data_IF_064306328302
#
_entry.id   IF_064306328302
#
_cell.length_a   1.000
_cell.length_b   1.000
_cell.length_c   1.000
_cell.angle_alpha   90.00
_cell.angle_beta   90.00
_cell.angle_gamma   90.00
#
_symmetry.space_group_name_H-M   'P 1'
#
loop_
_entity.id
_entity.type
_entity.pdbx_description
1 polymer ?
#
# COMPACT_ATOMS: atom_id res chain seq x y z
N UNK A 1 -7.43 -1.34 -20.33
CA UNK A 1 -5.94 -0.94 -20.81
C UNK A 1 -5.89 -1.95 -21.88
N UNK A 2 -5.29 -1.66 -23.13
CA UNK A 2 -4.37 -2.90 -23.62
C UNK A 2 -2.83 -2.86 -22.84
N UNK A 3 -2.22 -4.17 -22.92
CA UNK A 3 -0.82 -4.17 -22.25
C UNK A 3 0.11 -4.66 -23.52
N UNK A 4 1.05 -4.55 -23.56
CA UNK A 4 1.98 -4.72 -25.00
C UNK A 4 3.41 -4.92 -23.96
N UNK A 5 3.47 -6.38 -24.08
CA UNK A 5 4.82 -6.94 -23.26
C UNK A 5 5.71 -6.80 -24.38
N UNK A 6 6.91 -6.01 -23.58
CA UNK A 6 8.50 -5.53 -24.68
C UNK A 6 9.82 -6.53 -24.31
N UNK A 7 9.37 -7.28 -22.45
CA UNK A 7 10.44 -7.62 -21.99
C UNK A 7 10.11 -8.66 -21.07
N UNK A 8 11.77 -8.97 -19.89
CA UNK A 8 11.52 -9.64 -18.83
C UNK A 8 11.12 -8.77 -17.83
N UNK A 9 10.61 -9.35 -16.91
CA UNK A 9 9.93 -8.70 -15.54
C UNK A 9 10.92 -7.76 -14.95
N UNK A 10 10.53 -6.60 -15.24
CA UNK A 10 12.21 -5.30 -14.53
C UNK A 10 11.86 -5.74 -12.99
N UNK A 11 11.33 -5.68 -12.33
CA UNK A 11 10.82 -6.12 -11.05
C UNK A 11 9.92 -7.29 -10.58
N UNK A 12 10.28 -7.55 -9.07
CA UNK A 12 9.55 -8.61 -8.72
C UNK A 12 7.74 -8.00 -8.35
N UNK A 13 7.69 -6.77 -8.38
CA UNK A 13 6.40 -6.15 -8.41
C UNK A 13 5.48 -6.23 -9.93
N UNK A 14 6.15 -6.70 -11.48
CA UNK A 14 6.00 -6.41 -12.24
C UNK A 14 4.69 -7.28 -12.78
N UNK A 15 4.70 -8.65 -11.65
CA UNK A 15 3.22 -9.51 -11.92
C UNK A 15 1.74 -8.33 -10.87
N UNK A 16 2.43 -7.79 -10.26
CA UNK A 16 1.11 -7.32 -9.28
C UNK A 16 0.53 -6.15 -10.11
N UNK A 17 1.76 -4.98 -10.55
CA UNK A 17 2.01 -3.67 -11.59
C UNK A 17 0.77 -4.39 -12.90
N UNK A 18 1.13 -5.51 -13.99
CA UNK A 18 0.33 -6.00 -14.61
C UNK A 18 -0.75 -6.34 -14.34
N UNK A 19 -1.71 -7.30 -12.89
CA UNK A 19 -2.40 -7.22 -12.90
C UNK A 19 -3.26 -6.35 -12.64
N UNK A 20 -3.07 -5.43 -11.67
CA UNK A 20 -3.86 -3.95 -11.20
C UNK A 20 -3.88 -3.50 -12.51
N UNK A 21 -3.00 -3.57 -13.96
CA UNK A 21 -3.49 -2.90 -14.74
C UNK A 21 -4.34 -3.29 -15.73
N UNK A 22 -4.19 -4.50 -15.80
CA UNK A 22 -5.50 -5.41 -16.19
C UNK A 22 -6.72 -5.12 -15.75
N UNK A 23 -7.34 -5.08 -14.61
CA UNK A 23 -8.06 -4.87 -13.67
C UNK A 23 -8.96 -3.30 -14.14
N UNK A 24 -8.40 -2.46 -14.65
CA UNK A 24 -8.82 -1.32 -14.80
C UNK A 24 -9.28 -1.18 -16.02
N UNK A 25 -9.73 -1.96 -16.83
CA UNK A 25 -10.54 -2.18 -17.94
C UNK A 25 -10.52 -1.18 -19.04
N UNK A 26 -10.76 -1.60 -20.17
CA UNK A 26 -10.58 -1.08 -21.57
C UNK A 26 -12.16 0.17 -21.90
N UNK A 27 -11.49 1.05 -22.41
CA UNK A 27 -12.04 1.87 -23.36
C UNK A 27 -12.44 3.30 -22.48
N UNK A 28 -13.18 4.08 -23.18
CA UNK A 28 -13.80 5.48 -22.73
C UNK A 28 -14.30 5.51 -21.48
N UNK A 29 -15.39 4.78 -21.10
CA UNK A 29 -15.42 4.93 -19.35
C UNK A 29 -14.86 4.11 -18.59
N UNK A 30 -14.01 3.77 -18.20
CA UNK A 30 -12.92 3.10 -17.46
C UNK A 30 -11.41 3.69 -16.92
N UNK A 31 -10.94 4.70 -17.80
CA UNK A 31 -9.29 5.11 -17.82
C UNK A 31 -8.83 4.67 -19.16
N UNK A 32 -8.61 4.50 -19.80
CA UNK A 32 -8.93 3.47 -21.46
C UNK A 32 -7.33 4.08 -21.56
N UNK A 33 -6.27 3.58 -22.50
CA UNK A 33 -4.62 3.48 -22.84
C UNK A 33 -4.11 2.34 -23.23
N UNK A 34 -2.86 2.58 -23.17
CA UNK A 34 -1.74 1.42 -24.13
C UNK A 34 -0.81 1.74 -22.69
N UNK A 35 -0.58 0.26 -22.09
CA UNK A 35 0.64 0.09 -21.52
C UNK A 35 1.64 -0.80 -22.07
N UNK A 36 2.85 -0.28 -22.11
CA UNK A 36 4.32 -0.86 -22.16
C UNK A 36 4.90 -1.53 -21.04
N UNK A 37 4.97 -2.45 -20.90
CA UNK A 37 5.12 -3.75 -19.83
C UNK A 37 6.55 -4.01 -20.20
N UNK A 38 7.64 -3.78 -18.55
CA UNK A 38 8.92 -4.83 -18.82
C UNK A 38 9.76 -3.53 -19.71
N UNK A 39 9.64 -2.28 -19.87
CA UNK A 39 10.54 -2.04 -21.07
C UNK A 39 11.25 -1.13 -20.84
N UNK A 40 12.31 -1.05 -21.46
CA UNK A 40 13.98 -0.72 -20.83
C UNK A 40 13.95 0.67 -21.76
N UNK A 41 13.74 1.65 -21.73
CA UNK A 41 13.68 2.45 -22.61
C UNK A 41 14.77 2.81 -23.30
N UNK A 42 15.19 2.89 -24.38
CA UNK A 42 16.48 3.27 -25.36
C UNK A 42 17.43 4.02 -25.30
N UNK A 43 18.84 3.66 -24.69
CA UNK A 43 19.40 5.13 -24.27
C UNK A 43 19.01 5.18 -22.36
N UNK A 44 18.57 4.41 -21.83
CA UNK A 44 18.48 4.28 -20.28
C UNK A 44 18.32 3.03 -20.05
N UNK A 45 19.91 3.27 -19.11
CA UNK A 45 19.92 1.70 -18.35
C UNK A 45 18.91 0.85 -17.67
N UNK A 46 17.76 1.81 -17.05
CA UNK A 46 17.39 0.96 -15.72
C UNK A 46 15.92 0.98 -16.89
N UNK A 47 14.99 -0.31 -15.92
CA UNK A 47 13.63 -0.73 -17.15
C UNK A 47 12.70 -0.29 -15.85
N UNK A 48 11.84 0.22 -16.59
CA UNK A 48 10.32 0.43 -15.94
C UNK A 48 9.17 -0.71 -15.88
N UNK A 49 8.64 -0.74 -15.02
CA UNK A 49 7.44 -1.88 -14.70
C UNK A 49 6.72 -1.73 -15.67
N UNK A 50 6.25 -0.26 -15.59
CA UNK A 50 5.14 -0.27 -16.69
C UNK A 50 5.22 1.48 -17.85
N UNK A 51 4.67 1.59 -18.79
CA UNK A 51 4.73 2.51 -19.07
C UNK A 51 3.61 3.24 -19.64
N UNK A 52 2.87 3.41 -19.21
CA UNK A 52 1.15 4.25 -19.34
C UNK A 52 0.96 5.05 -20.08
N UNK A 53 0.14 4.94 -20.98
CA UNK A 53 0.22 6.31 -22.11
C UNK A 53 -1.51 6.33 -21.77
N UNK A 54 -2.19 7.13 -21.78
CA UNK A 54 -3.27 7.39 -21.64
C UNK A 54 -4.03 8.92 -22.23
N UNK A 55 -5.27 8.45 -22.94
CA UNK A 55 -5.80 9.92 -23.07
C UNK A 55 -6.15 11.43 -22.65
N UNK A 56 -5.46 11.52 -21.33
CA UNK A 56 -5.03 12.78 -20.10
C UNK A 56 -4.24 12.60 -19.57
N UNK A 57 -2.55 12.00 -19.94
CA UNK A 57 -1.98 11.91 -19.64
C UNK A 57 -0.62 10.51 -19.80
N UNK A 58 0.45 10.47 -19.25
CA UNK A 58 1.32 9.66 -19.20
C UNK A 58 1.98 9.36 -17.73
N UNK A 59 1.84 7.83 -16.86
CA UNK A 59 2.22 7.82 -15.66
C UNK A 59 3.48 6.52 -16.64
N UNK A 60 4.71 6.74 -15.58
CA UNK A 60 5.52 5.95 -15.43
C UNK A 60 5.79 5.38 -14.44
N UNK A 61 5.67 4.21 -13.98
CA UNK A 61 5.84 3.23 -13.04
C UNK A 61 6.94 2.19 -12.73
N UNK A 62 7.76 2.65 -11.62
CA UNK A 62 8.85 2.26 -11.73
C UNK A 62 8.76 1.64 -9.79
N UNK A 63 9.02 0.07 -9.94
CA UNK A 63 9.62 -0.93 -8.74
C UNK A 63 10.24 -0.56 -7.85
N UNK A 64 10.01 -0.48 -6.80
CA UNK A 64 10.80 -0.28 -5.51
C UNK A 64 10.83 -1.47 -4.23
N UNK A 65 11.52 -2.03 -4.81
CA UNK A 65 11.77 -3.12 -3.95
C UNK A 65 12.04 -2.74 -1.91
N UNK A 66 11.08 -3.62 -1.61
CA UNK A 66 11.46 -3.36 -0.20
C UNK A 66 11.91 -4.67 0.51
N UNK A 67 12.95 -4.52 1.34
CA UNK A 67 13.10 -5.86 1.98
C UNK A 67 12.80 -6.97 2.55
N UNK A 68 11.73 -6.64 3.09
CA UNK A 68 10.18 -7.11 3.41
C UNK A 68 8.64 -6.61 2.95
N UNK A 69 7.65 -7.39 3.61
CA UNK A 69 6.93 -6.81 3.70
C UNK A 69 6.89 -5.52 4.67
N UNK A 70 5.61 -4.80 4.59
CA UNK A 70 5.24 -3.51 5.48
C UNK A 70 4.02 -3.52 5.58
N UNK A 71 3.33 -3.10 7.28
CA UNK A 71 2.38 -2.38 7.99
C UNK A 71 2.23 -1.29 7.24
N UNK A 72 3.12 -0.36 7.46
CA UNK A 72 2.99 1.33 6.88
C UNK A 72 4.35 1.75 6.56
N UNK A 73 4.65 2.13 5.47
CA UNK A 73 5.43 2.42 4.92
C UNK A 73 5.36 4.00 4.85
N UNK A 74 6.04 4.77 5.74
CA UNK A 74 6.40 6.33 5.20
C UNK A 74 7.38 6.57 4.31
N UNK A 75 7.04 6.88 3.17
CA UNK A 75 7.79 7.04 1.78
C UNK A 75 7.63 8.94 1.63
N UNK A 76 8.46 9.31 1.90
CA UNK A 76 8.63 10.76 1.89
C UNK A 76 9.48 10.96 0.11
N UNK A 77 8.99 11.86 -0.34
CA UNK A 77 9.76 12.01 -1.79
C UNK A 77 11.24 12.32 -1.97
N UNK A 78 11.52 13.32 -0.91
CA UNK A 78 12.98 13.35 -0.30
C UNK A 78 13.17 13.23 1.06
N UNK A 79 14.63 12.26 1.77
CA UNK A 79 14.86 12.00 2.67
C UNK A 79 14.94 10.12 3.12
N UNK A 80 14.78 9.87 4.09
CA UNK A 80 14.65 8.65 4.82
C UNK A 80 13.29 7.94 4.45
N UNK A 81 13.29 6.99 3.91
CA UNK A 81 11.76 6.38 4.47
C UNK A 81 11.83 5.53 5.29
N UNK A 82 10.64 5.20 5.95
CA UNK A 82 10.25 4.34 7.00
C UNK A 82 9.63 3.19 6.75
N UNK A 83 9.79 1.81 7.47
CA UNK A 83 8.80 0.85 7.14
C UNK A 83 8.41 0.51 8.55
N UNK A 84 7.38 0.34 8.93
CA UNK A 84 6.48 0.23 10.15
C UNK A 84 7.39 0.91 11.26
N UNK A 85 7.73 2.58 11.07
CA UNK A 85 9.02 3.26 11.73
C UNK A 85 9.89 3.31 11.87
N UNK A 86 10.54 2.30 10.80
CA UNK A 86 11.71 2.11 10.96
C UNK A 86 12.66 2.26 9.55
N UNK A 87 13.28 3.31 9.50
CA UNK A 87 14.52 3.64 8.61
C UNK A 87 14.98 2.56 7.47
N UNK A 88 14.30 2.35 6.71
CA UNK A 88 15.06 1.68 5.55
C UNK A 88 15.96 2.07 5.00
N UNK A 89 16.85 1.20 5.02
CA UNK A 89 18.49 0.97 4.85
C UNK A 89 18.78 0.87 3.24
N UNK A 90 18.58 0.82 2.55
CA UNK A 90 19.22 0.11 1.01
C UNK A 90 20.43 -0.43 1.01
N UNK A 91 20.58 -1.39 0.55
CA UNK A 91 21.54 -2.36 -0.24
C UNK A 91 22.69 -1.49 -1.18
N UNK A 92 22.39 0.12 -0.92
CA UNK A 92 23.67 0.92 -2.10
C UNK A 92 23.37 2.36 -1.38
N UNK A 93 24.23 3.11 -2.05
CA UNK A 93 24.41 4.40 -1.44
C UNK A 93 23.48 5.60 -1.20
N UNK A 94 22.34 5.21 -1.77
CA UNK A 94 21.10 6.20 -1.54
C UNK A 94 20.36 6.09 -0.17
N UNK A 95 20.32 6.73 0.63
CA UNK A 95 19.72 7.42 1.75
C UNK A 95 17.88 6.76 1.30
N UNK A 96 17.52 7.05 0.05
CA UNK A 96 15.81 6.58 -0.03
C UNK A 96 16.04 6.13 -1.28
N UNK A 97 15.03 5.21 -1.20
CA UNK A 97 15.15 3.75 -2.20
C UNK A 97 14.25 4.16 -3.79
N UNK A 98 13.99 5.07 -3.49
CA UNK A 98 12.98 5.56 -4.61
C UNK A 98 14.02 6.61 -5.90
N UNK A 99 15.00 6.81 -4.90
CA UNK A 99 15.52 8.48 -5.53
C UNK A 99 15.77 7.61 -6.91
N UNK A 100 16.82 6.45 -7.16
CA UNK A 100 17.22 6.27 -8.51
C UNK A 100 15.87 6.58 -9.67
N UNK A 101 14.73 5.70 -8.98
CA UNK A 101 13.69 5.16 -9.90
C UNK A 101 13.23 6.63 -10.22
N UNK A 102 13.08 7.62 -8.68
CA UNK A 102 12.44 8.93 -9.31
C UNK A 102 13.36 9.35 -10.41
N UNK A 103 14.53 9.86 -10.68
CA UNK A 103 15.32 10.27 -11.35
C UNK A 103 15.52 9.78 -12.54
N UNK A 104 15.53 8.24 -12.81
CA UNK A 104 14.99 7.80 -14.42
C UNK A 104 13.81 8.44 -14.90
N UNK A 105 12.82 8.23 -14.63
CA UNK A 105 11.86 8.95 -14.33
C UNK A 105 11.44 10.02 -14.99
N UNK A 106 12.17 10.85 -13.84
CA UNK A 106 12.54 12.76 -14.63
C UNK A 106 13.31 12.77 -16.05
N UNK A 107 13.90 11.93 -15.73
CA UNK A 107 14.79 12.03 -17.03
C UNK A 107 13.90 11.49 -18.36
N UNK A 108 13.07 10.43 -18.15
CA UNK A 108 12.26 9.70 -19.54
C UNK A 108 11.10 10.96 -19.77
N UNK A 109 10.58 11.45 -18.50
CA UNK A 109 9.50 12.42 -18.40
C UNK A 109 9.64 13.52 -19.65
N UNK A 110 10.93 14.21 -19.63
CA UNK A 110 11.52 15.33 -20.11
C UNK A 110 11.76 14.87 -21.71
N UNK A 111 12.11 13.54 -22.09
CA UNK A 111 12.46 13.17 -23.25
C UNK A 111 11.21 13.33 -24.09
N UNK A 112 9.80 11.99 -23.46
CA UNK A 112 8.34 11.66 -23.87
C UNK A 112 8.43 13.33 -24.05
N UNK A 113 7.85 14.37 -23.02
CA UNK A 113 7.11 15.53 -23.72
C UNK A 113 7.86 16.07 -24.82
N UNK A 114 9.19 16.23 -25.30
CA UNK A 114 9.87 16.73 -25.71
C UNK A 114 9.67 16.47 -27.05
N UNK A 115 10.18 15.10 -27.76
CA UNK A 115 9.99 14.30 -28.25
C UNK A 115 8.76 13.68 -28.80
N UNK A 116 7.30 14.12 -28.00
CA UNK A 116 6.22 13.59 -28.42
C UNK A 116 5.22 14.92 -28.37
N UNK A 117 5.76 16.57 -28.29
CA UNK A 117 5.34 17.28 -28.18
C UNK A 117 3.56 17.19 -27.23
N UNK A 118 4.50 16.72 -26.31
CA UNK A 118 3.36 16.48 -24.96
C UNK A 118 2.90 17.63 -24.74
N UNK A 119 1.29 17.83 -24.08
CA UNK A 119 0.40 19.19 -23.11
C UNK A 119 -0.05 18.52 -22.24
N UNK A 120 -0.34 16.92 -22.43
CA UNK A 120 -0.70 16.31 -20.97
C UNK A 120 -0.01 15.98 -19.98
N UNK A 121 -0.29 16.02 -18.71
CA UNK A 121 0.39 15.58 -17.41
C UNK A 121 1.67 14.10 -17.27
N UNK A 122 2.48 14.04 -17.40
CA UNK A 122 3.50 13.00 -17.11
C UNK A 122 3.86 13.12 -15.64
N UNK A 123 3.46 11.97 -15.44
CA UNK A 123 3.35 11.37 -13.57
C UNK A 123 4.20 10.31 -13.39
N UNK A 124 4.75 10.03 -12.83
CA UNK A 124 5.29 9.04 -11.83
C UNK A 124 4.82 8.30 -10.58
N UNK A 125 4.44 6.36 -10.71
CA UNK A 125 4.25 6.24 -9.44
C UNK A 125 5.56 4.78 -9.12
N UNK A 126 5.93 5.44 -7.89
CA UNK A 126 6.57 4.44 -7.01
C UNK A 126 6.30 3.46 -6.71
N UNK A 127 6.04 2.40 -7.74
CA UNK A 127 5.06 1.16 -6.90
C UNK A 127 5.78 -0.02 -5.74
N UNK A 128 5.80 0.12 -4.69
CA UNK A 128 6.05 -0.73 -3.93
C UNK A 128 5.67 -2.04 -2.92
N UNK A 129 6.48 -3.07 -2.79
CA UNK A 129 6.23 -3.80 -2.17
C UNK A 129 7.61 -5.27 -1.55
N UNK A 130 7.47 -6.50 -1.54
CA UNK A 130 6.12 -7.47 -2.19
C UNK A 130 5.09 -6.99 -1.78
N UNK A 131 4.60 -6.47 -0.81
CA UNK A 131 3.20 -6.36 -0.09
C UNK A 131 3.40 -4.85 1.16
N UNK A 132 2.64 -4.11 0.99
CA UNK A 132 2.35 -2.99 2.13
C UNK A 132 0.98 -2.54 1.82
N UNK A 133 0.41 -2.69 3.49
CA UNK A 133 -1.25 -2.43 3.92
C UNK A 133 -1.24 -1.05 3.93
N UNK A 134 -0.49 -0.11 4.18
CA UNK A 134 -0.64 1.54 4.15
C UNK A 134 0.78 1.96 4.10
N UNK A 135 0.66 3.12 2.62
CA UNK A 135 1.54 3.74 2.20
C UNK A 135 0.98 5.31 2.58
N UNK A 136 2.06 6.22 3.52
CA UNK A 136 1.80 7.12 4.21
C UNK A 136 2.19 8.12 3.50
N UNK A 137 1.70 9.31 2.50
CA UNK A 137 2.52 10.21 1.68
C UNK A 137 2.78 11.44 3.15
N UNK A 138 4.11 11.80 2.52
CA UNK A 138 4.47 13.21 3.36
C UNK A 138 3.27 14.24 2.64
N UNK A 139 3.16 15.43 3.92
CA UNK A 139 1.81 16.75 3.53
C UNK A 139 2.15 17.28 2.53
N UNK A 140 3.76 17.22 2.22
CA UNK A 140 4.72 18.07 1.08
C UNK A 140 4.83 17.50 -0.39
N UNK A 141 4.53 16.31 -0.35
CA UNK A 141 4.53 15.38 -1.69
C UNK A 141 3.38 15.21 -2.77
N UNK A 142 2.18 15.75 -1.53
CA UNK A 142 0.77 15.48 -2.45
C UNK A 142 0.55 16.33 -3.99
N UNK A 143 1.29 17.36 -3.71
CA UNK A 143 1.70 18.37 -4.51
C UNK A 143 2.19 18.04 -6.02
N UNK A 144 3.45 17.29 -5.83
CA UNK A 144 3.93 16.75 -6.69
C UNK A 144 3.11 15.23 -7.70
N UNK A 145 4.10 15.79 -8.88
CA UNK A 145 3.26 14.41 -10.14
C UNK A 145 3.79 13.40 -9.65
N UNK A 146 3.83 12.62 -8.68
CA UNK A 146 4.45 11.36 -8.19
C UNK A 146 4.28 10.93 -7.01
N UNK A 147 3.90 9.53 -7.05
CA UNK A 147 3.20 8.95 -5.68
C UNK A 147 3.26 7.33 -5.58
N UNK A 148 3.66 7.58 -4.54
CA UNK A 148 4.19 6.29 -3.88
C UNK A 148 3.30 5.14 -3.34
N UNK A 149 3.41 4.28 -3.80
CA UNK A 149 1.97 2.74 -3.36
C UNK A 149 2.28 1.35 -3.25
N UNK A 150 1.53 1.06 -2.84
CA UNK A 150 1.71 -0.68 -3.15
C UNK A 150 0.49 -1.18 -4.47
N UNK A 151 1.18 -1.33 -5.72
CA UNK A 151 0.30 -1.41 -6.97
C UNK A 151 -0.82 -2.64 -7.04
N UNK A 152 -1.98 -1.90 -5.80
CA UNK A 152 -3.41 -2.59 -6.17
C UNK A 152 -4.32 -1.75 -7.66
N UNK A 153 -5.48 -2.30 -7.58
CA UNK A 153 -6.29 -1.85 -8.57
C UNK A 153 -6.96 -0.35 -8.13
N UNK A 154 -7.23 -0.06 -6.96
CA UNK A 154 -7.81 0.37 -6.41
C UNK A 154 -6.54 2.15 -6.16
N UNK A 155 -5.76 1.71 -5.71
CA UNK A 155 -4.30 2.40 -5.51
C UNK A 155 -4.36 3.62 -6.82
N UNK A 156 -3.91 2.21 -8.03
CA UNK A 156 -3.60 2.88 -8.84
C UNK A 156 -4.59 3.77 -9.80
N UNK A 157 -5.84 3.65 -9.77
CA UNK A 157 -7.37 4.23 -10.06
C UNK A 157 -7.31 5.55 -9.56
N UNK A 158 -6.85 5.40 -8.64
CA UNK A 158 -6.77 6.83 -7.80
C UNK A 158 -5.64 7.50 -7.67
N UNK A 159 -4.74 7.26 -7.26
CA UNK A 159 -3.35 7.63 -8.54
C UNK A 159 -3.64 8.22 -9.77
N UNK A 160 -4.12 7.38 -10.69
CA UNK A 160 -3.99 8.27 -12.06
C UNK A 160 -5.18 9.31 -11.98
N UNK A 161 -6.34 9.26 -11.37
CA UNK A 161 -7.57 10.10 -10.87
C UNK A 161 -7.04 11.70 -10.34
N UNK A 162 -5.80 11.57 -9.47
CA UNK A 162 -5.62 12.75 -8.90
C UNK A 162 -4.00 13.28 -9.89
N UNK A 163 -3.40 12.05 -10.49
CA UNK A 163 -2.37 13.07 -11.05
C UNK A 163 -2.64 13.38 -12.68
N UNK A 164 -3.72 12.92 -13.52
CA UNK A 164 -4.02 13.06 -14.60
C UNK A 164 -5.60 13.24 -14.76
N UNK A 165 -5.69 14.31 -14.14
CA UNK A 165 -7.07 15.09 -14.11
C UNK A 165 -7.48 15.30 -15.59
N UNK A 166 -9.13 14.39 -15.46
CA UNK A 166 -9.60 14.77 -17.37
C UNK A 166 -9.86 15.88 -17.74
N UNK A 167 -10.01 16.99 -16.79
CA UNK A 167 -10.16 18.41 -16.93
C UNK A 167 -9.18 18.86 -17.46
N UNK A 168 -7.83 18.12 -18.08
CA UNK A 168 -7.01 18.76 -18.91
C UNK A 168 -7.14 18.92 -20.77
N UNK A 169 -5.86 18.85 -21.15
CA UNK A 169 -6.10 18.72 -22.38
C UNK A 169 -5.47 17.38 -22.47
N UNK A 170 -6.51 16.74 -24.59
CA UNK A 170 -6.24 15.47 -24.55
C UNK A 170 -4.78 15.20 -25.48
N UNK A 171 -4.07 14.21 -25.15
CA UNK A 171 -3.29 13.14 -25.62
C UNK A 171 -3.83 12.71 -27.00
N UNK A 172 -3.31 12.93 -28.45
CA UNK A 172 -4.19 12.77 -29.61
C UNK A 172 -3.41 11.21 -29.93
N UNK A 173 -3.79 10.28 -30.56
CA UNK A 173 -3.36 9.17 -31.41
C UNK A 173 -2.16 9.15 -31.76
N UNK A 174 -1.77 10.30 -32.60
CA UNK A 174 -0.28 10.60 -32.99
C UNK A 174 0.58 10.68 -32.02
N UNK A 175 -0.03 12.00 -30.84
CA UNK A 175 1.17 12.16 -29.83
C UNK A 175 1.28 10.41 -28.90
N UNK A 176 0.03 9.89 -28.95
CA UNK A 176 0.57 8.41 -28.15
C UNK A 176 1.25 7.80 -29.09
N UNK A 177 1.40 7.42 -30.08
CA UNK A 177 2.59 6.99 -30.84
C UNK A 177 3.81 7.19 -30.87
N UNK A 178 3.78 8.62 -31.04
CA UNK A 178 5.25 9.46 -30.53
C UNK A 178 5.66 9.19 -29.18
N UNK A 179 4.69 9.04 -28.28
CA UNK A 179 4.84 8.59 -26.60
C UNK A 179 5.95 7.05 -26.98
N UNK A 180 4.88 6.22 -27.58
CA UNK A 180 5.64 4.67 -27.58
C UNK A 180 6.41 4.32 -28.38
N UNK A 181 6.56 5.50 -29.80
CA UNK A 181 8.16 5.14 -29.62
C UNK A 181 9.59 6.21 -29.33
N UNK A 182 9.13 6.89 -28.84
CA UNK A 182 9.95 7.89 -27.29
C UNK A 182 10.84 6.60 -26.67
N UNK A 183 10.05 6.10 -25.78
CA UNK A 183 10.32 5.10 -24.95
C UNK A 183 10.85 3.90 -25.51
N UNK A 184 10.15 2.93 -26.87
CA UNK A 184 10.92 1.77 -27.21
C UNK A 184 10.48 2.48 -28.52
N UNK A 185 11.87 2.52 -29.98
CA UNK A 185 11.47 2.23 -30.80
C UNK A 185 11.10 0.93 -31.68
N UNK A 186 11.40 0.00 -31.05
CA UNK A 186 10.94 -1.46 -31.56
C UNK A 186 9.59 -1.90 -31.43
N UNK A 187 8.35 -0.93 -30.20
CA UNK A 187 7.40 -1.28 -30.33
C UNK A 187 6.22 -1.44 -31.15
N UNK A 188 5.78 -2.16 -31.62
CA UNK A 188 4.47 -1.78 -33.07
C UNK A 188 3.69 -0.82 -33.03
N UNK A 189 3.66 -0.04 -34.26
CA UNK A 189 2.68 0.69 -34.08
C UNK A 189 1.41 0.25 -34.38
N UNK A 190 0.56 0.87 -33.10
CA UNK A 190 -1.02 0.67 -32.80
C UNK A 190 -1.43 1.46 -34.08
N UNK A 191 -2.40 0.65 -34.38
CA UNK A 191 -3.65 1.05 -35.25
C UNK A 191 -4.58 1.81 -34.82
N UNK A 192 -4.79 3.26 -35.79
CA UNK A 192 -6.09 3.96 -35.37
C UNK A 192 -6.82 3.61 -34.45
N UNK A 193 -8.06 2.37 -35.15
CA UNK A 193 -8.98 1.93 -34.31
C UNK A 193 -8.70 1.28 -33.22
N UNK A 194 -7.92 1.09 -33.07
CA UNK A 194 -7.02 0.47 -31.80
C UNK A 194 -6.62 1.49 -30.81
N UNK A 195 -6.34 2.69 -30.87
CA UNK A 195 -6.34 4.10 -30.43
C UNK A 195 -7.82 4.23 -30.05
N UNK A 196 -8.54 4.44 -31.25
CA UNK A 196 -9.71 5.21 -30.65
C UNK A 196 -10.74 4.48 -29.66
N UNK A 197 -10.39 2.75 -29.77
CA UNK A 197 -10.78 2.20 -28.79
C UNK A 197 -10.46 2.11 -27.16
N UNK A 198 -9.23 2.78 -27.22
CA UNK A 198 -8.75 3.12 -25.92
C UNK A 198 -8.78 4.37 -25.20
N UNK A 199 -9.74 5.33 -26.44
CA UNK A 199 -10.22 6.60 -26.07
C UNK A 199 -9.22 7.69 -26.31
N UNK A 200 -8.60 7.48 -27.31
CA UNK A 200 -7.65 8.91 -27.90
C UNK A 200 -8.42 9.18 -28.76
N UNK A 201 -8.42 10.82 -29.36
CA UNK A 201 -9.14 11.38 -30.30
C UNK A 201 -7.76 11.54 -31.55
N UNK A 202 -8.63 11.54 -32.75
CA UNK A 202 -7.53 11.81 -34.13
C UNK A 202 -7.11 12.59 -33.92
N UNK A 203 -7.55 13.78 -33.17
CA UNK A 203 -6.63 15.56 -33.37
C UNK A 203 -6.70 15.50 -32.05
N UNK A 204 -5.52 16.34 -31.65
CA UNK A 204 -4.82 16.91 -30.07
C UNK A 204 -6.49 17.89 -30.14
N UNK A 205 -7.07 17.85 -29.21
CA UNK A 205 -7.71 19.58 -28.84
C UNK A 205 -6.93 20.23 -27.96
N UNK A 206 -6.54 21.33 -28.30
CA UNK A 206 -6.43 22.27 -27.31
C UNK A 206 -7.50 22.75 -27.05
N UNK A 207 -8.50 22.63 -25.70
CA UNK A 207 -8.87 23.69 -24.86
C UNK A 207 -8.63 25.26 -25.29
N UNK A 208 -9.69 25.29 -25.92
CA UNK A 208 -9.20 26.84 -26.64
C UNK A 208 -10.41 27.43 -25.66
N UNK A 209 -9.83 28.56 -25.18
CA UNK A 209 -10.04 29.53 -24.03
C UNK A 209 -11.05 30.17 -25.51
N UNK A 210 -12.35 29.84 -25.26
CA UNK A 210 -13.01 30.49 -26.00
C UNK A 210 -12.72 32.24 -26.43
N UNK A 211 -13.15 32.88 -27.60
CA UNK A 211 -13.46 34.50 -26.61
C UNK A 211 -14.85 34.79 -26.32
N UNK A 212 -14.44 35.94 -25.48
CA UNK A 212 -15.70 36.07 -24.78
C UNK A 212 -16.75 36.15 -25.43
N UNK A 213 -18.15 36.28 -25.19
CA UNK A 213 -19.22 36.13 -26.20
C UNK A 213 -19.43 37.90 -26.28
N UNK A 214 -19.40 38.19 -27.72
CA UNK A 214 -19.47 39.47 -28.35
C UNK A 214 -21.16 39.91 -28.18
N UNK A 215 -21.49 40.83 -28.13
CA UNK A 215 -23.08 41.01 -27.82
C UNK A 215 -23.92 41.29 -28.94
N UNK A 216 -24.86 39.87 -28.99
CA UNK A 216 -25.70 40.19 -29.99
C UNK A 216 -26.80 41.09 -30.23
N UNK A 217 -26.98 42.36 -30.65
CA UNK A 217 -28.59 42.62 -30.76
C UNK A 217 -30.46 42.56 -31.29
N UNK A 218 -31.04 42.99 -30.53
CA UNK A 218 -32.08 42.49 -30.43
C UNK A 218 -33.43 42.78 -31.38
N UNK A 219 -33.75 41.57 -32.32
CA UNK A 219 -35.24 41.58 -32.98
C UNK A 219 -35.99 40.68 -32.71
N UNK A 220 -36.76 40.23 -33.41
CA UNK A 220 -38.72 40.34 -32.20
C UNK A 220 -39.28 39.02 -32.42
N UNK A 221 -40.00 38.90 -31.42
CA UNK A 221 -41.08 38.04 -30.93
C UNK A 221 -42.01 37.62 -32.03
N UNK A 222 -42.87 36.38 -32.49
CA UNK A 222 -43.98 36.01 -32.33
C UNK A 222 -44.59 35.29 -31.39
N UNK A 223 -45.93 35.12 -31.17
CA UNK A 223 -46.67 34.85 -30.90
C UNK A 223 -46.97 33.22 -30.48
N UNK A 224 -47.53 32.67 -29.65
CA UNK A 224 -48.42 31.99 -28.69
C UNK A 224 -48.42 30.51 -29.12
N UNK A 225 -48.35 29.59 -28.48
CA UNK A 225 -49.38 29.02 -27.91
C UNK A 225 -49.32 28.11 -26.91
N UNK A 226 -50.32 28.13 -25.74
CA UNK A 226 -50.63 27.71 -24.13
C UNK A 226 -50.55 26.26 -24.54
N UNK A 227 -50.29 25.45 -23.50
CA UNK A 227 -51.38 24.08 -22.88
C UNK A 227 -50.61 24.11 -21.19
N UNK A 228 -51.65 24.33 -20.55
CA UNK A 228 -51.25 24.46 -19.08
C UNK A 228 -50.93 22.88 -18.44
N UNK A 229 -50.17 22.61 -17.32
CA UNK A 229 -50.01 22.21 -16.29
C UNK A 229 -49.00 22.71 -14.96
N UNK A 230 -50.54 23.16 -14.20
CA UNK A 230 -50.08 23.65 -12.80
C UNK A 230 -49.04 22.64 -11.68
N UNK A 231 -48.01 23.26 -11.22
CA UNK A 231 -47.57 22.58 -10.09
C UNK A 231 -46.53 23.59 -9.37
N UNK A 232 -47.32 24.03 -8.47
CA UNK A 232 -46.31 25.67 -7.70
C UNK A 232 -44.88 25.21 -7.21
N UNK A 233 -44.24 26.48 -7.07
CA UNK A 233 -42.79 26.24 -6.74
C UNK A 233 -43.08 26.60 -4.97
N UNK A 234 -42.32 25.47 -4.29
CA UNK A 234 -42.13 24.98 -2.97
C UNK A 234 -41.17 26.06 -2.62
N UNK A 235 -41.59 26.81 -1.71
CA UNK A 235 -41.49 27.80 -0.68
C UNK A 235 -40.76 27.07 0.53
N UNK A 236 -39.50 27.53 0.80
CA UNK A 236 -38.90 27.65 1.90
C UNK A 236 -39.79 28.04 2.89
N UNK A 237 -40.25 27.40 3.72
CA UNK A 237 -40.56 27.75 5.25
C UNK A 237 -39.83 26.76 6.07
N UNK A 238 -39.21 27.11 7.21
CA UNK A 238 -38.33 27.17 8.41
C UNK A 238 -39.29 26.03 8.95
N UNK A 239 -38.48 25.06 10.11
CA UNK A 239 -39.92 23.62 11.07
C UNK A 239 -38.18 23.55 11.73
N UNK A 240 -39.13 23.78 13.56
CA UNK A 240 -38.30 24.22 14.49
C UNK A 240 -37.40 23.20 14.82
N UNK A 241 -36.41 24.40 15.68
CA UNK A 241 -35.16 23.55 16.47
C UNK A 241 -35.19 23.19 17.76
N UNK A 242 -36.77 23.12 17.88
CA UNK A 242 -37.25 22.89 19.43
C UNK A 242 -37.20 21.46 20.00
N UNK A 243 -37.48 20.48 18.73
CA UNK A 243 -37.28 18.85 18.98
C UNK A 243 -35.70 18.38 19.26
N UNK A 244 -34.93 18.22 18.52
CA UNK A 244 -33.41 18.09 18.94
C UNK A 244 -33.06 19.19 20.10
N UNK A 245 -33.28 20.03 20.96
CA UNK A 245 -32.87 20.45 22.13
C UNK A 245 -33.68 19.79 22.89
N UNK A 246 -34.14 19.12 23.34
CA UNK A 246 -35.25 18.54 24.27
C UNK A 246 -34.74 16.71 24.26
N UNK A 247 -34.32 16.52 22.90
CA UNK A 247 -33.65 15.33 23.32
C UNK A 247 -32.11 15.21 23.62
N UNK A 248 -31.20 16.43 23.56
CA UNK A 248 -29.53 16.66 24.41
C UNK A 248 -30.13 16.75 25.55
N UNK A 249 -31.15 17.89 25.70
CA UNK A 249 -30.67 18.19 27.41
C UNK A 249 -31.82 17.35 27.78
N UNK A 250 -32.28 15.85 27.86
CA UNK A 250 -32.96 14.71 28.55
C UNK A 250 -31.82 13.98 28.23
N UNK A 251 -30.66 13.41 27.08
CA UNK A 251 -29.42 12.57 27.31
C UNK A 251 -29.08 13.20 28.49
N UNK A 252 -28.72 14.61 28.92
CA UNK A 252 -27.65 15.30 29.82
C UNK A 252 -28.29 14.56 31.17
N UNK A 253 -29.54 14.69 31.13
CA UNK A 253 -30.62 14.71 32.56
C UNK A 253 -30.08 13.34 33.13
N UNK A 254 -30.42 12.49 32.05
CA UNK A 254 -30.28 11.07 32.31
C UNK A 254 -28.56 10.21 32.91
N UNK A 255 -27.46 10.99 32.19
CA UNK A 255 -26.22 11.10 32.75
C UNK A 255 -25.91 11.36 34.16
N UNK A 256 -26.92 12.98 34.66
CA UNK A 256 -26.77 13.57 35.90
C UNK A 256 -27.83 13.27 36.85
N UNK A 257 -28.63 12.26 36.97
CA UNK A 257 -29.52 11.90 38.07
C UNK A 257 -28.61 10.59 38.36
N UNK A 258 -27.59 9.82 37.91
CA UNK A 258 -27.00 8.78 38.43
C UNK A 258 -26.17 8.93 39.38
N UNK A 259 -25.55 9.68 39.51
CA UNK A 259 -24.38 10.32 40.33
C UNK A 259 -24.92 11.64 41.56
N UNK A 260 -25.64 10.95 42.13
CA UNK A 260 -26.06 11.62 43.28
C UNK A 260 -26.75 10.59 44.56
N UNK A 261 -26.11 9.77 44.94
CA UNK A 261 -26.76 9.06 46.02
C UNK A 261 -25.42 8.30 46.71
N UNK A 262 -24.46 8.70 47.86
CA UNK A 262 -23.42 8.20 48.32
C UNK A 262 -24.04 7.11 49.33
N UNK A 263 -23.31 6.32 49.12
CA UNK A 263 -23.04 4.91 50.15
C UNK A 263 -21.97 3.95 49.56
N UNK A 264 -20.66 4.12 50.61
CA UNK A 264 -19.92 2.78 50.29
C UNK A 264 -19.62 1.56 49.51
N UNK A 265 -18.99 2.12 48.70
CA UNK A 265 -17.99 0.75 47.50
C UNK A 265 -16.85 1.29 47.26
N UNK A 266 -15.70 0.51 46.85
CA UNK A 266 -14.42 0.76 46.96
C UNK A 266 -13.97 1.76 45.72
N UNK A 267 -13.16 2.10 45.37
CA UNK A 267 -12.32 2.53 44.55
C UNK A 267 -12.11 1.93 43.24
N UNK A 268 -13.05 2.05 42.43
CA UNK A 268 -12.23 1.39 40.85
C UNK A 268 -10.81 1.96 40.44
N UNK A 269 -10.08 1.00 40.64
CA UNK A 269 -8.66 1.20 40.29
C UNK A 269 -8.78 1.38 38.73
N UNK A 270 -7.95 2.37 38.51
CA UNK A 270 -7.32 2.31 37.10
C UNK A 270 -6.58 1.45 36.72
N UNK A 271 -7.18 0.41 36.12
CA UNK A 271 -6.53 -0.70 35.48
C UNK A 271 -5.02 -0.05 34.54
N UNK A 272 -4.36 -0.09 35.44
CA UNK A 272 -2.96 0.04 34.96
C UNK A 272 -2.42 -1.51 34.82
N UNK A 273 -2.89 -2.43 33.93
CA UNK A 273 -2.46 -3.31 33.61
C UNK A 273 -0.66 -3.50 34.26
N UNK A 274 -0.27 -4.33 34.77
CA UNK A 274 1.15 -4.72 35.13
C UNK A 274 2.11 -5.17 33.97
N UNK A 275 2.91 -4.70 34.00
CA UNK A 275 3.86 -5.10 32.57
C UNK A 275 3.78 -6.67 33.27
N UNK A 276 3.83 -7.74 32.56
CA UNK A 276 3.86 -9.04 33.24
C UNK A 276 5.41 -9.54 33.44
N UNK A 277 4.76 -9.75 35.36
CA UNK A 277 6.30 -10.33 35.81
C UNK A 277 7.24 -10.85 34.37
N UNK A 278 8.75 -10.37 34.69
CA UNK A 278 9.62 -10.38 33.77
C UNK A 278 9.83 -12.23 33.25
N UNK A 279 8.84 -12.72 32.63
CA UNK A 279 8.64 -13.99 31.84
C UNK A 279 10.01 -13.99 31.44
N UNK A 280 10.80 -15.32 31.53
CA UNK A 280 12.39 -15.31 30.96
C UNK A 280 12.11 -16.82 30.58
N UNK A 281 12.42 -17.06 29.20
CA UNK A 281 12.45 -18.53 28.80
C UNK A 281 13.85 -18.79 28.82
N UNK A 282 14.40 -20.00 29.22
CA UNK A 282 15.90 -20.30 28.77
C UNK A 282 15.63 -21.34 27.75
N UNK A 283 16.72 -21.39 26.57
CA UNK A 283 16.31 -22.44 25.64
C UNK A 283 17.64 -22.22 25.22
N UNK A 284 18.73 -23.68 25.42
CA UNK A 284 19.82 -23.91 25.03
C UNK A 284 20.82 -22.58 25.13
N UNK A 285 20.97 -22.69 26.32
CA UNK A 285 21.52 -21.17 26.78
C UNK A 285 21.64 -19.95 26.18
N UNK A 286 20.53 -19.29 25.87
CA UNK A 286 19.90 -17.83 25.42
C UNK A 286 18.44 -18.04 26.14
N UNK A 287 18.31 -16.49 26.95
CA UNK A 287 17.55 -15.97 27.71
C UNK A 287 16.41 -15.29 26.28
N UNK A 288 14.92 -15.78 26.74
CA UNK A 288 14.19 -15.01 25.92
C UNK A 288 12.86 -14.15 26.79
N UNK A 289 13.60 -13.26 27.08
CA UNK A 289 12.46 -12.16 27.86
C UNK A 289 10.98 -12.02 27.11
N UNK A 290 9.93 -12.42 27.69
CA UNK A 290 8.81 -12.21 26.88
C UNK A 290 7.99 -10.61 27.15
N UNK A 291 8.57 -9.96 25.56
CA UNK A 291 7.89 -8.38 25.33
C UNK A 291 6.67 -8.66 25.17
N UNK A 292 5.92 -9.20 24.44
CA UNK A 292 4.64 -9.48 24.11
C UNK A 292 3.77 -10.53 23.55
N UNK A 293 2.79 -10.83 24.33
CA UNK A 293 2.06 -11.94 23.80
C UNK A 293 0.82 -11.98 23.67
N UNK A 294 -0.18 -13.06 22.69
CA UNK A 294 -1.30 -13.07 22.77
C UNK A 294 -1.93 -14.35 22.12
N UNK A 295 -3.02 -14.71 22.31
CA UNK A 295 -4.03 -15.88 21.32
C UNK A 295 -5.31 -15.35 20.60
N UNK A 296 -5.35 -15.41 19.39
CA UNK A 296 -5.92 -14.51 18.36
C UNK A 296 -6.68 -15.74 17.54
N UNK A 297 -8.06 -15.79 17.27
CA UNK A 297 -8.97 -16.81 16.75
C UNK A 297 -9.08 -16.23 15.49
N UNK A 298 -8.79 -15.24 15.36
CA UNK A 298 -9.13 -14.74 13.74
C UNK A 298 -7.77 -14.48 13.03
N UNK A 299 -6.86 -15.43 12.55
CA UNK A 299 -5.81 -15.93 12.22
C UNK A 299 -5.44 -14.83 10.83
N UNK A 300 -6.30 -14.50 10.02
CA UNK A 300 -6.12 -13.28 9.18
C UNK A 300 -5.89 -12.47 9.82
N UNK A 301 -6.16 -11.98 10.52
CA UNK A 301 -6.01 -10.53 11.14
C UNK A 301 -5.01 -10.28 11.34
N UNK A 302 -4.01 -11.57 11.82
CA UNK A 302 -2.64 -11.98 11.75
C UNK A 302 -1.56 -12.09 10.83
N UNK A 303 -2.53 -12.02 10.23
CA UNK A 303 -1.11 -12.82 8.73
C UNK A 303 -1.64 -10.90 7.64
N UNK A 304 -0.37 -11.77 6.24
CA UNK A 304 -0.45 -10.84 5.35
C UNK A 304 -0.08 -11.99 3.85
N UNK A 305 -0.11 -11.03 2.87
CA UNK A 305 -0.13 -11.87 1.81
C UNK A 305 -0.51 -12.72 1.44
N UNK A 306 -0.14 -13.81 0.35
CA UNK A 306 -0.81 -15.16 0.17
C UNK A 306 -0.71 -15.84 1.03
N UNK A 307 0.06 -15.72 2.40
CA UNK A 307 -0.71 -16.40 3.72
C UNK A 307 -1.55 -15.97 4.63
N UNK A 308 -2.06 -14.94 4.21
CA UNK A 308 -3.36 -14.42 4.94
C UNK A 308 -4.35 -14.92 3.90
N UNK A 309 -4.71 -15.28 2.56
CA UNK A 309 -5.40 -15.55 1.53
C UNK A 309 -5.22 -17.03 1.99
N UNK A 310 -4.20 -17.96 2.24
CA UNK A 310 -4.25 -19.26 2.30
C UNK A 310 -4.83 -19.72 3.87
N UNK A 311 -4.74 -19.14 4.61
CA UNK A 311 -5.01 -19.09 6.07
C UNK A 311 -6.63 -18.91 6.09
N UNK A 312 -7.07 -17.96 5.78
CA UNK A 312 -8.54 -17.63 5.43
C UNK A 312 -9.30 -19.16 5.22
N UNK A 313 -7.87 -20.16 4.16
CA UNK A 313 -8.73 -20.77 3.15
C UNK A 313 -8.43 -22.49 4.32
N UNK A 314 -7.47 -22.49 5.32
CA UNK A 314 -7.11 -23.61 6.48
C UNK A 314 -7.83 -23.22 7.39
N UNK A 315 -8.93 -24.46 7.81
CA UNK A 315 -9.53 -24.77 9.25
C UNK A 315 -8.45 -23.95 10.05
N UNK A 316 -8.34 -22.95 10.53
CA UNK A 316 -7.40 -22.27 11.42
C UNK A 316 -8.12 -22.18 12.65
N UNK A 317 -8.00 -22.43 13.83
CA UNK A 317 -8.49 -22.67 15.27
C UNK A 317 -8.24 -21.32 15.88
N UNK A 318 -6.71 -20.73 15.65
CA UNK A 318 -6.08 -19.75 16.47
C UNK A 318 -5.16 -19.83 15.90
N UNK A 319 -4.15 -18.66 16.53
CA UNK A 319 -2.92 -18.57 16.33
C UNK A 319 -2.02 -18.36 17.55
N UNK A 320 -1.21 -18.21 18.20
CA UNK A 320 -0.63 -17.69 19.83
C UNK A 320 0.59 -17.02 18.90
N UNK A 321 0.93 -15.87 19.49
CA UNK A 321 1.77 -14.73 19.01
C UNK A 321 2.96 -14.58 20.35
N UNK A 322 4.32 -14.41 19.94
CA UNK A 322 5.32 -14.45 20.94
C UNK A 322 6.24 -13.58 20.37
N UNK A 323 6.55 -12.57 21.33
CA UNK A 323 7.40 -11.81 20.92
C UNK A 323 8.64 -10.98 21.97
N UNK A 324 9.58 -11.67 21.76
CA UNK A 324 10.67 -12.01 22.62
C UNK A 324 12.04 -11.56 22.34
N UNK A 325 12.68 -10.65 23.72
CA UNK A 325 14.13 -9.98 23.36
C UNK A 325 15.07 -11.04 24.02
N UNK A 326 15.99 -11.24 23.23
CA UNK A 326 17.37 -11.85 23.36
C UNK A 326 18.07 -10.99 22.93
N UNK A 327 19.60 -11.53 23.96
CA UNK A 327 20.73 -10.78 24.03
C UNK A 327 22.14 -11.57 23.01
N UNK A 328 22.61 -12.07 22.61
CA UNK A 328 24.17 -12.70 22.52
C UNK A 328 25.45 -11.44 22.18
N UNK A 329 26.13 -11.69 22.80
CA UNK A 329 27.49 -11.31 22.95
C UNK A 329 27.08 -9.34 23.06
N UNK A 330 26.07 -9.05 23.50
CA UNK A 330 25.78 -7.99 24.48
C UNK A 330 25.12 -7.13 23.25
N UNK A 331 24.80 -8.07 21.94
CA UNK A 331 23.87 -7.18 21.17
C UNK A 331 21.95 -7.85 21.42
N UNK A 332 21.33 -7.31 21.39
CA UNK A 332 19.54 -7.48 21.03
C UNK A 332 19.00 -7.74 19.85
N UNK A 333 18.27 -8.90 20.42
CA UNK A 333 17.67 -9.58 19.09
C UNK A 333 15.91 -8.96 19.30
N UNK A 334 15.16 -8.96 18.50
CA UNK A 334 14.10 -9.39 18.61
C UNK A 334 13.38 -10.48 18.18
N UNK A 335 13.23 -10.85 18.56
CA UNK A 335 12.10 -12.64 18.26
C UNK A 335 10.96 -13.03 17.90
N UNK A 336 10.17 -12.87 16.94
CA UNK A 336 8.77 -12.95 16.85
C UNK A 336 8.76 -14.06 16.38
N UNK A 337 7.65 -14.81 17.28
CA UNK A 337 7.42 -16.10 16.75
C UNK A 337 5.32 -16.08 16.92
N UNK A 338 5.45 -16.91 15.75
CA UNK A 338 3.39 -17.13 15.27
C UNK A 338 3.41 -18.87 15.17
N UNK A 339 2.75 -19.18 15.69
CA UNK A 339 2.37 -20.68 16.21
C UNK A 339 0.74 -20.98 15.57
N UNK A 340 0.70 -21.24 14.55
CA UNK A 340 -0.85 -21.67 13.97
C UNK A 340 -1.07 -22.80 14.33
N UNK A 341 -2.55 -22.89 15.12
CA UNK A 341 -3.43 -23.94 15.23
C UNK A 341 -4.10 -24.12 14.43
N UNK A 342 -4.51 -25.59 13.89
CA UNK A 342 -4.19 -26.13 12.40
C UNK A 342 -5.68 -27.09 12.33
N UNK A 343 -6.55 -27.29 11.84
CA UNK A 343 -6.98 -28.68 12.41
C UNK A 343 -6.49 -29.92 11.52
N UNK A 344 -5.75 -29.67 9.87
CA UNK A 344 -5.58 -30.69 9.58
C UNK A 344 -3.48 -30.34 9.14
N UNK A 345 -2.77 -31.43 9.70
CA UNK A 345 -1.23 -31.69 9.67
C UNK A 345 -1.05 -31.52 7.70
N UNK A 346 -1.79 -31.85 7.23
CA UNK A 346 -2.22 -31.23 5.75
C UNK A 346 -1.86 -29.69 5.18
N UNK A 347 -3.02 -29.56 6.08
CA UNK A 347 -3.03 -27.64 6.02
C UNK A 347 -1.66 -27.26 6.64
N UNK A 348 -1.45 -27.46 7.58
CA UNK A 348 -0.18 -27.29 7.99
C UNK A 348 1.38 -27.16 7.02
N UNK A 349 1.35 -28.82 6.68
CA UNK A 349 3.24 -29.02 5.57
C UNK A 349 2.54 -27.91 4.28
N UNK A 350 1.13 -27.70 3.84
CA UNK A 350 0.84 -26.57 2.70
C UNK A 350 1.53 -25.02 3.26
N UNK A 351 0.64 -24.73 4.43
CA UNK A 351 1.39 -23.38 4.56
C UNK A 351 2.66 -23.33 4.97
N UNK A 352 3.34 -24.47 5.36
CA UNK A 352 4.98 -24.19 5.77
C UNK A 352 5.83 -23.97 4.25
N UNK A 353 4.93 -24.98 3.50
CA UNK A 353 5.59 -25.14 1.51
C UNK A 353 5.05 -23.42 1.31
N UNK A 354 4.28 -22.82 1.62
CA UNK A 354 4.08 -21.37 0.86
C UNK A 354 4.87 -20.56 1.71
N UNK A 355 5.00 -20.04 2.97
CA UNK A 355 5.87 -19.10 3.76
C UNK A 355 7.40 -19.47 3.47
N UNK A 356 7.73 -20.66 3.32
CA UNK A 356 9.06 -20.94 2.73
C UNK A 356 9.47 -20.31 1.00
N UNK A 357 8.44 -20.48 0.55
CA UNK A 357 8.69 -19.52 -0.80
C UNK A 357 8.38 -17.74 -0.36
N UNK A 358 9.89 -17.42 -1.04
CA UNK A 358 10.10 -15.53 -0.33
C UNK A 358 8.85 -14.71 -1.39
N UNK A 359 8.39 -14.29 -0.78
CA UNK A 359 7.35 -13.14 -1.48
C UNK A 359 5.91 -13.45 -0.63
N UNK A 360 5.60 -14.58 -0.32
CA UNK A 360 3.95 -15.18 -0.01
C UNK A 360 3.39 -14.47 1.13
N UNK A 361 4.04 -13.56 2.16
CA UNK A 361 3.94 -12.84 3.04
C UNK A 361 3.69 -14.07 4.47
N UNK A 362 3.91 -13.60 5.60
CA UNK A 362 4.07 -14.43 6.61
C UNK A 362 2.84 -13.80 7.98
N UNK A 363 3.45 -14.07 9.48
CA UNK A 363 2.57 -13.36 10.34
C UNK A 363 3.09 -12.03 10.80
N UNK A 364 2.50 -11.12 11.47
CA UNK A 364 2.85 -10.07 12.26
C UNK A 364 3.57 -10.04 13.19
N UNK A 365 4.51 -9.23 13.90
CA UNK A 365 5.10 -8.67 15.10
C UNK A 365 4.15 -8.17 15.83
N UNK A 366 3.79 -8.90 17.04
CA UNK A 366 2.66 -8.32 18.22
C UNK A 366 3.51 -7.24 18.75
N UNK A 367 4.76 -7.47 19.28
CA UNK A 367 5.56 -6.37 19.64
C UNK A 367 5.79 -4.98 18.81
N UNK A 368 5.84 -4.90 17.73
CA UNK A 368 5.97 -3.58 16.83
C UNK A 368 4.41 -3.42 16.63
N UNK A 369 3.51 -4.19 16.97
CA UNK A 369 1.84 -3.62 16.38
C UNK A 369 1.40 -2.91 18.01
N UNK A 370 2.08 -3.66 18.96
CA UNK A 370 1.94 -2.43 20.36
C UNK A 370 3.39 -1.40 20.51
N UNK A 371 4.36 -1.41 19.90
CA UNK A 371 5.22 -0.47 19.81
C UNK A 371 5.61 -0.45 21.49
N UNK A 372 6.22 -1.70 21.44
CA UNK A 372 6.86 -2.28 22.68
C UNK A 372 8.15 -2.38 23.00
N UNK A 373 8.83 -2.36 22.06
CA UNK A 373 10.41 -2.93 21.56
C UNK A 373 11.14 -1.73 22.47
N UNK A 374 11.72 -2.08 23.49
CA UNK A 374 12.55 -0.81 24.34
C UNK A 374 13.41 -0.20 23.89
N UNK A 375 14.45 -0.48 22.72
CA UNK A 375 15.25 0.28 21.54
C UNK A 375 15.27 -0.04 20.43
N UNK A 376 14.47 0.76 19.52
CA UNK A 376 14.31 0.99 17.93
C UNK A 376 14.54 1.58 16.91
N UNK A 377 16.14 2.01 17.42
CA UNK A 377 17.14 2.45 16.31
C UNK A 377 18.07 1.66 15.66
N UNK A 378 18.24 0.68 15.53
CA UNK A 378 19.08 -0.45 14.62
C UNK A 378 18.27 -1.61 13.91
N UNK A 379 17.17 -1.66 13.44
CA UNK A 379 16.68 -2.60 12.54
C UNK A 379 17.87 -3.16 11.66
N UNK A 380 18.41 -4.52 11.19
CA UNK A 380 18.65 -4.71 10.20
C UNK A 380 17.95 -5.50 9.64
N UNK A 381 18.15 -6.42 8.21
CA UNK A 381 17.29 -6.95 7.29
C UNK A 381 17.41 -8.33 8.14
N UNK A 382 16.15 -8.85 8.53
CA UNK A 382 15.94 -10.29 9.30
C UNK A 382 15.93 -11.54 8.97
N UNK A 383 16.22 -12.51 10.02
CA UNK A 383 16.16 -14.02 9.40
C UNK A 383 14.55 -14.53 9.07
N UNK A 384 14.33 -15.16 8.66
CA UNK A 384 12.94 -15.84 8.49
C UNK A 384 13.05 -17.41 8.36
N UNK A 385 12.28 -18.12 9.50
CA UNK A 385 12.56 -19.71 9.64
C UNK A 385 10.91 -20.43 10.07
N UNK A 386 10.47 -20.91 8.89
CA UNK A 386 9.23 -21.84 9.56
C UNK A 386 9.81 -23.44 9.71
N UNK A 387 8.92 -23.68 10.72
CA UNK A 387 8.78 -25.43 10.60
C UNK A 387 7.23 -25.95 10.63
N UNK A 388 6.89 -26.81 10.52
CA UNK A 388 5.94 -27.63 10.79
C UNK A 388 6.28 -28.61 11.84
N UNK A 389 5.19 -29.32 12.66
CA UNK A 389 5.74 -30.14 13.60
C UNK A 389 4.58 -30.05 14.23
N UNK A 390 4.20 -32.12 14.42
CA UNK A 390 2.56 -32.49 14.88
C UNK A 390 1.32 -31.45 14.06
N UNK A 391 1.32 -31.18 13.44
CA UNK A 391 -0.04 -30.26 12.20
C UNK A 391 0.26 -28.92 13.20
N UNK A 392 1.14 -28.47 13.56
CA UNK A 392 1.10 -26.87 13.99
C UNK A 392 1.84 -25.97 12.95
N UNK A 393 2.02 -24.90 12.34
CA UNK A 393 3.30 -24.35 11.57
C UNK A 393 3.57 -23.26 12.55
N UNK A 394 5.10 -23.15 12.97
CA UNK A 394 5.50 -22.16 13.74
C UNK A 394 6.54 -21.47 12.57
N UNK A 395 6.49 -20.36 12.90
CA UNK A 395 7.04 -19.16 12.24
C UNK A 395 7.81 -18.27 13.34
N UNK A 396 9.04 -18.58 12.81
CA UNK A 396 10.11 -17.35 13.68
C UNK A 396 10.47 -16.65 12.25
N UNK A 397 10.66 -15.20 13.35
CA UNK A 397 11.58 -13.70 12.21
C UNK A 397 12.41 -13.32 13.76
N UNK A 398 13.41 -12.80 13.22
CA UNK A 398 14.49 -12.86 14.05
C UNK A 398 15.47 -11.49 13.28
N UNK A 399 15.40 -10.56 14.29
CA UNK A 399 16.17 -8.49 13.97
C UNK A 399 16.67 -8.47 14.97
N UNK A 400 18.26 -8.25 14.80
CA UNK A 400 18.86 -7.44 15.58
C UNK A 400 18.24 -5.96 15.88
N UNK A 401 18.53 -5.33 17.22
CA UNK A 401 17.68 -4.01 17.49
C UNK A 401 19.07 -2.74 17.56
N UNK A 402 20.18 -3.04 18.34
CA UNK A 402 20.75 -2.38 18.20
C UNK A 402 21.76 -1.70 16.77
N UNK A 403 22.03 -2.85 16.45
CA UNK A 403 22.55 -2.54 14.92
C UNK A 403 22.39 -3.51 13.99
N UNK A 404 22.66 -3.15 12.60
CA UNK A 404 22.05 -3.67 11.52
C UNK A 404 23.13 -4.96 11.42
N UNK A 405 23.05 -6.38 11.13
CA UNK A 405 23.65 -7.42 10.82
C UNK A 405 23.99 -7.10 9.17
N UNK A 406 25.03 -7.84 9.18
CA UNK A 406 25.79 -7.64 7.38
C UNK A 406 24.49 -8.34 7.17
N UNK A 407 24.93 -7.39 5.52
CA UNK A 407 23.87 -8.25 4.55
C UNK A 407 23.37 -8.63 3.87
N UNK A 408 23.90 -10.25 4.45
CA UNK A 408 23.86 -11.66 3.73
C UNK A 408 23.67 -13.05 4.92
N UNK A 409 22.69 -12.94 5.31
CA UNK A 409 22.43 -13.86 5.84
C UNK A 409 23.40 -14.43 7.38
N UNK A 410 22.97 -13.21 8.32
CA UNK A 410 23.69 -13.55 9.87
C UNK A 410 23.27 -14.72 10.15
N UNK A 411 24.21 -15.37 10.52
CA UNK A 411 24.69 -16.89 11.01
C UNK A 411 24.38 -17.16 12.29
N UNK A 412 24.06 -15.91 13.23
CA UNK A 412 23.86 -15.51 14.56
C UNK A 412 22.55 -15.34 14.74
N UNK A 413 21.82 -14.76 13.76
CA UNK A 413 20.04 -14.85 13.58
C UNK A 413 19.80 -15.73 13.22
N UNK A 414 20.20 -17.01 12.45
CA UNK A 414 19.70 -18.34 12.44
C UNK A 414 19.84 -19.16 13.62
N UNK A 415 21.07 -19.18 13.90
CA UNK A 415 21.19 -20.20 15.47
C UNK A 415 20.31 -19.23 16.47
N UNK A 416 20.07 -18.18 16.44
CA UNK A 416 18.82 -17.79 17.75
C UNK A 416 17.45 -18.09 16.96
N UNK A 417 17.46 -18.25 15.36
CA UNK A 417 16.17 -18.66 15.00
C UNK A 417 16.01 -20.18 15.54
N UNK A 418 16.77 -21.01 14.88
CA UNK A 418 16.70 -22.69 15.52
C UNK A 418 16.15 -22.48 16.79
N UNK A 419 16.71 -21.62 18.03
CA UNK A 419 16.86 -22.06 19.13
C UNK A 419 14.87 -21.88 19.55
N UNK A 420 14.77 -20.57 18.97
CA UNK A 420 13.27 -19.83 19.00
C UNK A 420 11.96 -20.83 18.78
N UNK A 421 12.39 -21.93 17.76
CA UNK A 421 11.22 -23.04 17.80
C UNK A 421 10.68 -23.45 18.79
N UNK A 422 11.79 -23.61 20.11
CA UNK A 422 11.43 -24.76 21.19
C UNK A 422 11.16 -23.46 22.41
N UNK A 423 11.03 -22.51 22.00
CA UNK A 423 10.61 -21.17 23.12
C UNK A 423 9.05 -21.91 23.22
N UNK A 424 8.61 -21.75 24.66
CA UNK A 424 7.39 -22.75 25.13
C UNK A 424 6.24 -20.60 24.25
N UNK A 425 5.04 -21.05 24.47
CA UNK A 425 4.37 -19.96 23.28
C UNK A 425 3.53 -19.36 25.06
N UNK A 426 3.56 -18.29 25.73
CA UNK A 426 3.24 -17.93 26.52
C UNK A 426 1.20 -17.54 26.18
N UNK A 427 1.03 -18.75 27.28
CA UNK A 427 -0.28 -19.01 27.95
C UNK A 427 -0.46 -17.46 28.43
N UNK A 428 -1.40 -16.24 27.62
CA UNK A 428 -2.18 -15.06 28.35
C UNK A 428 -3.23 -15.64 28.14
N UNK A 429 -3.73 -16.11 29.14
CA UNK A 429 -5.73 -16.09 28.90
C UNK A 429 -6.31 -14.72 29.60
#
# INVERSE_FOLDING_TARGET
>A
MRLIGTGAAASLLAADVSASLRGLGRGDHTIGGIALMNVTPHGFGRPFDAVVVMPHGVLLIVGVELPGPTMRLDAPLHGQWKADNWPLVGSGDAVNPGAHGLAASQHLAHRIAEEARLTVPIATVLAVGPFVDAVVPSHDDLGQPVRVLHPTITALTDAIATLTPPSGPTCSAEQARAVLRAVDPATPIQPDDTLAAEGFPRTATTARTGPGPAPVPPAPSPTQQANSRRGRPALLRPLPIAVVFLLVVGLIAVVAVATAGASDAPARAVSSQPMPDLVIHQVDGLDFEVVAADTIRDCESTTYGDLHTAVSKADCAGVHLGSYLTSVAGRHAAVSVAEFELESPRQASKLEKLVSTPGTGWAIDLATTRDAWPDTTGYGVGTYRSAEADGRLRLVRTVWLDEPGPDDGDATLGEISDRAFAVPMPNLR
#
